data_IF_488500744120
#
_entry.id   IF_488500744120
#
_cell.length_a   1.000
_cell.length_b   1.000
_cell.length_c   1.000
_cell.angle_alpha   90.00
_cell.angle_beta   90.00
_cell.angle_gamma   90.00
#
_symmetry.space_group_name_H-M   'P 1'
#
loop_
_entity.id
_entity.type
_entity.pdbx_description
1 polymer ?
#
# COMPACT_ATOMS: atom_id res chain seq x y z
N UNK A 1 -12.05 -31.21 -9.63
CA UNK A 1 -11.59 -29.96 -8.20
C UNK A 1 -11.12 -29.33 -9.47
N UNK A 2 -11.16 -28.13 -9.86
CA UNK A 2 -10.63 -26.86 -10.64
C UNK A 2 -9.23 -26.49 -10.23
N UNK A 3 -8.37 -26.72 -10.81
CA UNK A 3 -7.14 -25.91 -10.71
C UNK A 3 -6.98 -24.53 -10.51
N UNK A 4 -6.76 -24.27 -9.07
CA UNK A 4 -6.52 -22.57 -9.12
C UNK A 4 -6.19 -21.79 -10.04
N UNK A 5 -7.23 -20.79 -10.42
CA UNK A 5 -6.80 -19.79 -11.89
C UNK A 5 -5.56 -18.65 -11.07
N UNK A 6 -5.05 -18.37 -11.67
CA UNK A 6 -3.89 -17.32 -11.38
C UNK A 6 -4.33 -16.34 -11.53
N UNK A 7 -4.29 -14.94 -11.24
CA UNK A 7 -4.66 -13.48 -11.37
C UNK A 7 -3.33 -12.92 -11.37
N UNK A 8 -3.15 -11.85 -12.62
CA UNK A 8 -2.00 -11.56 -11.97
C UNK A 8 -2.71 -10.04 -11.87
N UNK A 9 -2.29 -8.99 -10.75
CA UNK A 9 -2.32 -7.94 -10.46
C UNK A 9 -1.33 -6.98 -11.66
N UNK A 10 -1.86 -6.16 -12.35
CA UNK A 10 -1.52 -4.71 -12.28
C UNK A 10 -1.52 -3.61 -11.69
N UNK A 11 -0.87 -3.10 -11.42
CA UNK A 11 -0.75 -1.09 -10.67
C UNK A 11 -1.71 -0.62 -11.86
N UNK A 12 -2.71 0.19 -10.93
CA UNK A 12 -3.31 1.39 -12.03
C UNK A 12 -2.82 3.06 -11.67
N UNK A 13 -2.13 2.90 -11.33
CA UNK A 13 -1.62 4.25 -10.65
C UNK A 13 -0.42 3.96 -9.61
N UNK A 14 0.52 4.92 -9.08
CA UNK A 14 1.22 5.45 -8.07
C UNK A 14 0.43 6.18 -7.02
N UNK A 15 1.35 5.83 -5.91
CA UNK A 15 1.34 6.77 -4.18
C UNK A 15 1.90 7.46 -4.28
N UNK A 16 2.20 8.79 -4.56
CA UNK A 16 3.12 10.02 -4.20
C UNK A 16 3.14 10.43 -2.76
N UNK A 17 4.24 10.11 -2.00
CA UNK A 17 3.86 10.52 -0.14
C UNK A 17 5.18 12.01 -0.12
N UNK A 18 4.83 12.83 1.22
CA UNK A 18 5.81 13.66 1.54
C UNK A 18 6.75 12.63 2.29
N UNK A 19 6.98 11.11 2.29
CA UNK A 19 8.01 10.04 2.43
C UNK A 19 9.00 9.99 1.39
N UNK A 20 10.11 10.09 1.34
CA UNK A 20 10.78 9.16 0.28
C UNK A 20 11.45 8.49 0.58
N UNK A 21 11.94 8.06 1.64
CA UNK A 21 12.25 6.53 2.55
C UNK A 21 11.56 6.20 3.21
N UNK A 22 11.53 5.22 3.15
CA UNK A 22 10.77 3.80 4.43
C UNK A 22 10.91 4.38 5.83
N UNK A 23 12.49 4.57 6.41
CA UNK A 23 12.48 5.21 7.96
C UNK A 23 11.48 6.54 8.04
N UNK A 24 11.40 6.83 8.99
CA UNK A 24 10.57 8.22 9.52
C UNK A 24 8.92 7.88 8.65
N UNK A 25 8.43 6.86 7.79
CA UNK A 25 7.12 6.98 7.90
C UNK A 25 6.66 6.57 9.23
N UNK A 26 5.45 7.14 9.87
CA UNK A 26 4.48 6.82 11.01
C UNK A 26 3.85 5.27 11.05
N UNK A 27 4.45 4.63 11.87
CA UNK A 27 3.88 3.18 12.26
C UNK A 27 2.34 3.27 12.33
N UNK A 28 1.49 4.40 12.69
CA UNK A 28 0.19 4.69 12.90
C UNK A 28 -0.07 5.95 11.94
N UNK A 29 -1.20 5.60 11.43
CA UNK A 29 -1.75 6.88 10.57
C UNK A 29 -2.41 8.24 11.97
N UNK A 30 -2.32 9.31 11.37
CA UNK A 30 -2.74 9.95 12.14
C UNK A 30 -1.73 10.92 13.10
N UNK A 31 -0.70 10.17 13.12
CA UNK A 31 0.62 11.13 14.08
C UNK A 31 0.99 12.22 13.58
N UNK A 32 1.14 12.32 12.26
CA UNK A 32 1.90 13.85 12.02
C UNK A 32 -0.07 14.13 10.95
N UNK A 33 -0.13 15.06 11.46
CA UNK A 33 -1.74 16.15 10.46
C UNK A 33 -0.77 16.74 9.38
N UNK A 34 0.49 16.89 9.13
CA UNK A 34 0.63 17.60 7.62
C UNK A 34 1.16 16.93 6.69
N UNK A 35 1.37 15.30 6.92
CA UNK A 35 2.04 14.52 6.26
C UNK A 35 0.81 14.28 5.29
N UNK A 36 0.81 14.33 3.67
CA UNK A 36 0.02 14.52 2.73
C UNK A 36 0.58 13.51 1.49
N UNK A 37 -0.49 12.93 0.92
CA UNK A 37 -0.26 11.75 0.01
C UNK A 37 -1.28 12.29 -1.30
N UNK A 38 -0.79 11.96 -2.63
CA UNK A 38 -1.64 12.19 -3.98
C UNK A 38 -1.37 10.59 -4.43
N UNK A 39 -3.02 9.98 -5.27
CA UNK A 39 -2.77 9.00 -5.80
C UNK A 39 -2.36 9.50 -7.07
N UNK A 40 -1.77 9.35 -7.91
CA UNK A 40 -1.99 9.76 -9.33
C UNK A 40 -1.96 8.16 -10.49
N UNK A 41 -3.18 8.35 -11.08
CA UNK A 41 -3.78 6.90 -11.71
C UNK A 41 -2.81 7.37 -13.19
N UNK A 42 -2.51 6.56 -13.92
CA UNK A 42 -1.71 5.86 -15.35
C UNK A 42 -2.76 6.67 -15.98
N UNK A 43 -2.33 7.14 -17.04
CA UNK A 43 -3.02 7.58 -18.28
C UNK A 43 -4.37 6.41 -18.51
N UNK A 44 -3.77 5.56 -18.70
CA UNK A 44 -4.88 4.50 -18.99
C UNK A 44 -6.35 4.15 -17.90
N UNK A 45 -5.81 4.66 -16.76
CA UNK A 45 -7.37 4.52 -16.02
C UNK A 45 -7.92 5.83 -15.24
N UNK A 46 -6.60 7.05 -15.56
CA UNK A 46 -7.09 8.63 -15.03
C UNK A 46 -7.93 9.45 -15.69
N UNK A 47 -8.99 8.59 -16.20
CA UNK A 47 -10.24 9.54 -16.76
C UNK A 47 -11.32 10.32 -15.17
N UNK A 48 -12.07 10.99 -15.76
CA UNK A 48 -13.15 11.62 -14.44
C UNK A 48 -14.23 10.60 -14.28
N UNK A 49 -14.72 9.67 -15.19
CA UNK A 49 -15.42 8.77 -14.89
C UNK A 49 -14.68 7.84 -13.70
N UNK A 50 -13.88 7.31 -13.73
CA UNK A 50 -13.29 6.13 -13.29
C UNK A 50 -13.07 6.90 -11.71
N UNK A 51 -13.16 8.35 -11.23
CA UNK A 51 -13.13 8.88 -9.82
C UNK A 51 -14.25 9.79 -9.70
N UNK A 52 -15.68 9.41 -10.53
CA UNK A 52 -16.87 10.22 -10.42
C UNK A 52 -17.74 9.68 -9.17
N UNK A 53 -18.22 10.58 -8.24
CA UNK A 53 -18.76 10.09 -6.99
C UNK A 53 -17.83 10.30 -5.58
N UNK A 54 -16.26 9.89 -6.09
CA UNK A 54 -15.32 10.01 -5.02
C UNK A 54 -15.46 11.51 -4.36
N UNK A 55 -15.88 12.32 -4.80
CA UNK A 55 -16.29 13.75 -4.06
C UNK A 55 -16.99 13.92 -2.71
N UNK A 56 -17.88 12.64 -2.98
CA UNK A 56 -19.21 12.82 -1.85
C UNK A 56 -18.84 11.56 -0.73
N UNK A 57 -17.62 11.03 -0.49
CA UNK A 57 -16.63 9.96 0.54
C UNK A 57 -15.84 11.04 1.07
N UNK A 58 -15.81 11.14 2.35
CA UNK A 58 -14.70 11.64 3.26
C UNK A 58 -13.63 10.63 3.61
N UNK A 59 -13.62 9.45 2.97
CA UNK A 59 -12.79 8.57 3.16
C UNK A 59 -12.98 7.13 2.19
N UNK A 60 -11.63 6.66 1.77
CA UNK A 60 -11.75 5.18 0.83
C UNK A 60 -10.45 4.31 0.83
N UNK A 61 -11.16 3.00 0.80
CA UNK A 61 -9.70 2.16 0.72
C UNK A 61 -8.60 2.19 -0.20
N UNK A 62 -7.92 2.06 0.14
CA UNK A 62 -6.64 1.84 -1.11
C UNK A 62 -5.87 0.72 -0.61
N UNK A 63 -5.83 -0.70 -1.87
CA UNK A 63 -5.14 -1.41 -2.25
C UNK A 63 -3.69 -0.76 -2.88
N UNK A 64 -2.75 -0.98 -2.32
CA UNK A 64 -1.26 -0.69 -2.47
C UNK A 64 -0.50 -2.08 -2.58
N UNK A 65 0.92 -1.87 -2.91
CA UNK A 65 1.88 -3.08 -3.38
C UNK A 65 2.83 -2.71 -2.66
N UNK A 66 3.28 -3.01 -1.73
CA UNK A 66 4.68 -2.93 -0.92
C UNK A 66 5.70 -3.27 -2.03
N UNK A 67 6.11 -2.24 -3.13
CA UNK A 67 6.37 -3.31 -3.92
C UNK A 67 8.32 -3.14 -3.66
N UNK A 68 8.93 -2.74 -2.53
CA UNK A 68 10.33 -2.60 -2.15
C UNK A 68 10.38 -3.82 -1.62
N UNK A 69 9.45 -4.33 -1.39
CA UNK A 69 9.44 -5.75 -0.32
C UNK A 69 8.92 -6.90 -1.40
N UNK A 70 8.67 -6.66 -2.86
CA UNK A 70 8.05 -7.71 -3.33
C UNK A 70 9.28 -8.77 -4.01
N UNK A 71 10.08 -8.01 -4.64
CA UNK A 71 11.40 -9.27 -4.79
C UNK A 71 11.94 -10.32 -3.80
N UNK A 72 11.71 -9.86 -2.28
CA UNK A 72 11.87 -10.73 -1.12
C UNK A 72 11.11 -12.03 -1.29
N UNK A 73 10.33 -12.10 -1.90
CA UNK A 73 9.31 -13.27 -1.92
C UNK A 73 8.65 -13.85 -0.79
N UNK A 74 8.07 -14.72 -0.66
CA UNK A 74 6.74 -15.25 0.08
C UNK A 74 7.73 -15.07 1.31
N UNK A 75 7.96 -14.71 2.64
CA UNK A 75 8.36 -14.23 3.83
C UNK A 75 7.49 -14.98 5.17
N UNK A 76 6.76 -16.46 5.89
CA UNK A 76 5.85 -16.45 6.53
C UNK A 76 6.05 -16.14 7.94
N UNK A 77 7.23 -15.27 8.21
CA UNK A 77 7.81 -15.04 9.43
C UNK A 77 7.88 -13.67 9.66
N UNK A 78 7.78 -12.24 10.55
CA UNK A 78 8.58 -11.60 10.57
C UNK A 78 9.24 -10.87 12.01
N UNK A 79 9.77 -9.99 12.18
CA UNK A 79 9.87 -9.48 12.95
C UNK A 79 9.81 -8.21 13.61
N UNK A 80 8.47 -8.50 14.81
CA UNK A 80 7.92 -7.22 15.15
C UNK A 80 8.65 -6.09 16.40
N UNK A 81 8.67 -4.91 15.59
CA UNK A 81 9.31 -3.99 16.39
C UNK A 81 9.30 -4.20 17.93
N UNK A 82 8.08 -4.54 18.52
CA UNK A 82 7.25 -4.81 19.62
C UNK A 82 8.44 -6.00 20.58
N UNK A 83 8.82 -7.16 19.86
CA UNK A 83 9.41 -7.72 21.31
C UNK A 83 10.87 -8.05 20.57
N UNK A 84 11.35 -6.77 20.66
CA UNK A 84 12.81 -6.42 20.65
C UNK A 84 13.85 -6.42 18.91
N UNK A 85 13.10 -6.70 18.50
CA UNK A 85 13.82 -7.12 17.16
C UNK A 85 14.26 -8.34 16.96
N UNK A 86 15.04 -9.12 17.66
CA UNK A 86 15.30 -10.74 17.45
C UNK A 86 14.30 -11.36 17.40
N UNK A 87 13.31 -11.65 17.88
CA UNK A 87 12.01 -12.64 17.99
C UNK A 87 11.32 -12.80 16.81
N UNK A 88 11.30 -13.84 15.63
CA UNK A 88 10.19 -13.99 14.87
C UNK A 88 9.21 -14.58 15.26
N UNK A 89 8.07 -14.13 14.44
CA UNK A 89 6.81 -14.40 15.15
C UNK A 89 5.63 -14.56 13.48
N UNK A 90 5.38 -15.74 12.95
CA UNK A 90 4.38 -15.73 12.24
C UNK A 90 3.01 -14.70 12.09
N UNK A 91 2.90 -14.19 10.85
CA UNK A 91 2.00 -13.13 10.43
C UNK A 91 0.23 -14.03 10.01
#
# INVERSE_FOLDING_TARGET
>A
MKSPENYCIEPIGVVRSCYSEKFGIPRQPGLVDAARAVIELDHAYGSKESVAGLEGYSHIWVLFWFHQTAAQGWKPQVRPPRLGGNEKMGL
#
